data_IF_564073525587
#
_entry.id   IF_564073525587
#
_cell.length_a   1.000
_cell.length_b   1.000
_cell.length_c   1.000
_cell.angle_alpha   90.00
_cell.angle_beta   90.00
_cell.angle_gamma   90.00
#
_symmetry.space_group_name_H-M   'P 1'
#
loop_
_entity.id
_entity.type
_entity.pdbx_description
1 polymer ?
#
# COMPACT_ATOMS: atom_id res chain seq x y z
N UNK A 1 -41.82 74.86 12.31
CA UNK A 1 -42.21 73.95 11.04
C UNK A 1 -41.56 73.42 11.05
N UNK A 2 -41.24 72.27 12.06
CA UNK A 2 -40.13 70.77 11.89
C UNK A 2 -40.70 69.52 11.62
N UNK A 3 -40.47 69.69 10.27
CA UNK A 3 -40.39 68.16 9.65
C UNK A 3 -39.97 66.63 10.10
N UNK A 4 -40.29 66.13 10.66
CA UNK A 4 -39.78 64.74 11.23
C UNK A 4 -39.88 64.06 10.08
N UNK A 5 -38.92 63.74 9.30
CA UNK A 5 -38.69 62.44 8.56
C UNK A 5 -38.52 61.00 9.30
N UNK A 6 -39.61 60.36 9.34
CA UNK A 6 -39.60 59.04 9.39
C UNK A 6 -38.78 58.12 8.48
N UNK A 7 -37.58 57.81 8.74
CA UNK A 7 -36.92 56.71 7.95
C UNK A 7 -37.24 55.52 8.31
N UNK A 8 -38.16 54.88 7.20
CA UNK A 8 -38.56 53.53 7.18
C UNK A 8 -37.30 52.62 7.23
N UNK A 9 -36.10 51.90 8.42
CA UNK A 9 -35.11 51.20 7.64
C UNK A 9 -35.90 49.86 7.33
N UNK A 10 -35.52 49.71 6.54
CA UNK A 10 -36.02 48.23 5.88
C UNK A 10 -35.26 47.49 6.02
N UNK A 11 -35.34 46.36 7.29
CA UNK A 11 -34.38 45.16 7.52
C UNK A 11 -34.51 44.10 6.22
N UNK A 12 -33.18 43.78 5.69
CA UNK A 12 -32.95 42.93 4.47
C UNK A 12 -32.83 41.57 5.76
N UNK A 13 -33.67 40.65 5.50
CA UNK A 13 -33.62 39.69 5.99
C UNK A 13 -32.90 38.70 5.40
N UNK A 14 -31.36 38.04 5.88
CA UNK A 14 -31.04 37.15 5.68
C UNK A 14 -31.88 36.02 4.64
N UNK A 15 -32.06 35.82 3.28
CA UNK A 15 -32.83 34.92 2.61
C UNK A 15 -32.16 33.40 3.01
N UNK A 16 -32.48 32.26 4.17
CA UNK A 16 -31.74 31.33 4.23
C UNK A 16 -31.67 30.32 2.67
N UNK A 17 -30.67 30.31 2.48
CA UNK A 17 -29.59 29.37 1.27
C UNK A 17 -31.06 28.73 1.48
N UNK A 18 -31.60 28.58 -0.36
CA UNK A 18 -32.56 27.70 -0.40
C UNK A 18 -32.20 25.84 -0.65
N UNK A 19 -32.00 25.38 0.68
CA UNK A 19 -31.79 23.90 0.87
C UNK A 19 -31.67 22.95 -0.37
N UNK A 20 -30.80 22.90 -1.44
CA UNK A 20 -30.60 21.92 -2.42
C UNK A 20 -30.84 20.42 -1.70
N UNK A 21 -31.87 19.77 -2.65
CA UNK A 21 -32.36 18.31 -2.68
C UNK A 21 -30.55 17.67 -2.67
N UNK A 22 -31.17 16.96 -1.00
CA UNK A 22 -30.06 15.56 -1.05
C UNK A 22 -29.30 14.56 -2.45
N UNK A 23 -28.31 14.71 -2.88
CA UNK A 23 -28.24 13.91 -3.90
C UNK A 23 -28.35 12.29 -3.29
N UNK A 24 -29.18 11.90 -4.87
CA UNK A 24 -29.71 10.55 -4.82
C UNK A 24 -28.78 9.60 -5.32
N UNK A 25 -28.76 8.59 -5.70
CA UNK A 25 -27.73 7.41 -6.70
C UNK A 25 -28.00 8.20 -8.31
N UNK A 26 -26.09 7.96 -8.97
CA UNK A 26 -26.26 8.54 -9.95
C UNK A 26 -26.02 10.25 -10.25
N UNK A 27 -26.57 11.24 -9.05
CA UNK A 27 -26.30 12.65 -9.48
C UNK A 27 -24.87 12.31 -8.99
N UNK A 28 -24.97 13.83 -10.10
CA UNK A 28 -23.82 14.48 -10.48
C UNK A 28 -23.51 15.50 -9.39
N UNK A 29 -22.41 15.87 -8.36
CA UNK A 29 -22.33 16.99 -7.55
C UNK A 29 -21.40 18.30 -7.95
N UNK A 30 -21.73 18.76 -8.27
CA UNK A 30 -20.93 20.24 -8.66
C UNK A 30 -20.31 21.24 -7.60
N UNK A 31 -20.70 21.08 -6.43
CA UNK A 31 -20.31 21.74 -4.88
C UNK A 31 -20.56 20.67 -3.74
N UNK A 32 -19.59 21.42 -2.62
CA UNK A 32 -19.70 21.01 -1.76
C UNK A 32 -21.15 20.12 -0.77
N UNK A 33 -21.50 18.75 -0.99
CA UNK A 33 -22.40 18.21 0.02
C UNK A 33 -21.82 17.11 1.03
N UNK A 34 -22.63 17.76 1.92
CA UNK A 34 -23.08 16.53 2.74
C UNK A 34 -24.12 15.39 3.05
N UNK A 35 -23.63 14.38 2.44
CA UNK A 35 -24.67 13.54 2.79
C UNK A 35 -25.21 12.98 4.39
N UNK A 36 -26.72 13.57 4.70
CA UNK A 36 -27.29 13.09 5.76
C UNK A 36 -27.80 11.92 6.33
N UNK A 37 -27.86 11.03 5.15
CA UNK A 37 -28.22 9.77 4.88
C UNK A 37 -27.31 8.63 3.83
N UNK A 38 -27.31 7.21 4.24
CA UNK A 38 -26.53 6.45 3.34
C UNK A 38 -27.31 6.46 2.27
N UNK A 39 -26.67 5.94 1.29
CA UNK A 39 -27.24 6.27 -0.06
C UNK A 39 -27.18 4.43 -0.48
N UNK A 40 -28.29 3.89 -1.26
CA UNK A 40 -28.05 2.33 -1.37
C UNK A 40 -28.61 2.67 -2.96
N UNK A 41 -27.06 1.91 -3.66
CA UNK A 41 -27.45 1.83 -5.47
C UNK A 41 -27.37 0.69 -6.00
N UNK A 42 -28.15 0.50 -7.05
CA UNK A 42 -28.39 -0.38 -7.87
C UNK A 42 -27.05 -0.75 -8.75
N UNK A 43 -26.45 0.32 -8.92
CA UNK A 43 -25.72 0.58 -9.85
C UNK A 43 -24.68 2.02 -9.47
N UNK A 44 -24.09 2.47 -9.91
CA UNK A 44 -23.33 3.70 -9.50
C UNK A 44 -24.10 4.79 -8.69
N UNK A 45 -23.04 4.79 -7.78
CA UNK A 45 -22.94 5.66 -6.42
C UNK A 45 -23.14 7.20 -6.77
N UNK A 46 -22.25 8.13 -6.52
CA UNK A 46 -22.09 9.69 -6.65
C UNK A 46 -20.85 9.52 -7.81
N UNK A 47 -20.98 10.78 -8.34
CA UNK A 47 -20.29 11.09 -9.58
C UNK A 47 -20.02 13.06 -8.89
N UNK A 48 -18.80 12.75 -7.99
CA UNK A 48 -18.51 13.74 -7.48
C UNK A 48 -17.45 14.95 -7.78
N UNK A 49 -17.34 16.21 -7.86
CA UNK A 49 -16.88 16.99 -7.82
C UNK A 49 -15.84 17.41 -6.90
N UNK A 50 -16.81 17.17 -5.67
CA UNK A 50 -16.17 17.63 -4.27
C UNK A 50 -17.20 16.81 -2.85
N UNK A 51 -16.22 16.85 -2.29
CA UNK A 51 -15.81 15.79 -0.55
C UNK A 51 -16.96 15.39 0.47
N UNK A 52 -16.95 14.30 0.97
CA UNK A 52 -17.62 14.22 2.32
C UNK A 52 -18.94 12.78 2.65
N UNK A 53 -18.58 11.64 2.65
CA UNK A 53 -19.07 10.46 2.76
C UNK A 53 -19.85 9.13 2.91
N UNK A 54 -20.72 8.43 2.65
CA UNK A 54 -20.98 6.99 3.44
C UNK A 54 -22.08 6.75 1.87
N UNK A 55 -21.48 5.89 0.90
CA UNK A 55 -22.24 5.02 -0.22
C UNK A 55 -22.58 3.59 0.26
N UNK A 56 -23.58 3.23 -0.42
CA UNK A 56 -23.73 1.87 -0.40
C UNK A 56 -24.53 1.23 -1.62
N UNK A 57 -23.18 0.15 -1.96
CA UNK A 57 -23.74 -0.52 -3.43
C UNK A 57 -24.25 -1.66 -3.49
N UNK A 58 -24.64 -2.54 -4.76
CA UNK A 58 -25.35 -3.27 -5.02
C UNK A 58 -23.82 -4.68 -5.36
N UNK A 59 -22.61 -4.65 -5.36
CA UNK A 59 -21.77 -5.41 -6.08
C UNK A 59 -21.59 -5.04 -7.42
N UNK A 60 -21.92 -4.40 -8.09
CA UNK A 60 -21.62 -3.99 -9.36
C UNK A 60 -21.42 -2.20 -9.56
N UNK A 61 -20.94 -2.09 -10.67
CA UNK A 61 -20.75 -0.25 -10.70
C UNK A 61 -19.52 0.51 -9.77
N UNK A 62 -19.64 1.42 -9.89
CA UNK A 62 -19.40 2.36 -9.49
C UNK A 62 -19.54 2.89 -8.21
N UNK A 63 -19.01 3.19 -6.76
CA UNK A 63 -19.38 4.11 -5.65
C UNK A 63 -18.79 5.43 -6.06
N UNK A 64 -17.90 6.00 -5.77
CA UNK A 64 -17.33 7.24 -5.83
C UNK A 64 -17.09 7.20 -7.35
N UNK A 65 -16.88 8.46 -8.79
CA UNK A 65 -16.52 8.52 -9.78
C UNK A 65 -16.23 10.20 -9.50
N UNK A 66 -14.76 10.43 -9.50
CA UNK A 66 -14.18 12.01 -9.69
C UNK A 66 -14.41 12.27 -10.88
N UNK A 67 -14.83 11.30 -12.04
CA UNK A 67 -14.98 11.12 -13.72
C UNK A 67 -15.63 12.25 -14.37
N UNK A 68 -14.61 13.91 -14.43
CA UNK A 68 -15.49 14.78 -15.31
C UNK A 68 -14.08 15.83 -15.57
N UNK A 69 -14.84 17.11 -16.66
CA UNK A 69 -14.08 18.10 -16.84
C UNK A 69 -14.11 19.06 -15.56
N UNK A 70 -14.27 18.11 -14.17
CA UNK A 70 -14.56 19.29 -12.78
C UNK A 70 -13.15 19.46 -12.62
N UNK A 71 -13.27 19.69 -10.91
CA UNK A 71 -12.21 21.04 -10.88
C UNK A 71 -10.77 20.10 -10.72
N UNK A 72 -9.61 20.75 -10.69
CA UNK A 72 -7.90 20.05 -10.53
C UNK A 72 -8.05 19.09 -9.32
N UNK A 73 -8.83 19.39 -8.42
CA UNK A 73 -8.34 18.51 -7.37
C UNK A 73 -9.87 18.23 -6.70
N UNK A 74 -10.42 16.86 -6.39
CA UNK A 74 -11.15 16.45 -5.60
C UNK A 74 -10.42 15.43 -4.75
N UNK A 75 -11.80 16.29 -3.19
CA UNK A 75 -11.58 15.54 -2.05
C UNK A 75 -12.19 14.88 -1.58
N UNK A 76 -11.97 13.71 -1.02
CA UNK A 76 -13.43 12.71 -0.43
C UNK A 76 -12.52 12.53 1.22
N UNK A 77 -13.45 12.69 2.26
CA UNK A 77 -13.27 12.62 3.66
C UNK A 77 -14.68 12.06 4.05
N UNK A 78 -14.11 10.99 4.85
CA UNK A 78 -15.07 9.98 6.37
C UNK A 78 -15.97 9.33 5.60
N UNK A 79 -16.25 8.47 6.03
CA UNK A 79 -17.29 7.94 5.91
C UNK A 79 -17.10 5.89 5.02
N UNK A 80 -18.40 5.32 4.71
CA UNK A 80 -17.79 4.32 4.16
C UNK A 80 -18.27 3.94 2.83
N UNK A 81 -17.41 3.24 1.82
CA UNK A 81 -17.59 2.85 0.32
C UNK A 81 -17.69 1.12 0.67
N UNK A 82 -18.49 0.67 0.27
CA UNK A 82 -18.79 -0.50 0.09
C UNK A 82 -19.46 -1.62 -1.00
N UNK A 83 -19.14 -2.98 -0.95
CA UNK A 83 -19.99 -3.65 -2.55
C UNK A 83 -20.05 -2.91 -3.51
N UNK A 84 -18.85 -2.24 -3.89
CA UNK A 84 -19.57 -2.08 -5.28
C UNK A 84 -18.64 -3.00 -6.26
N UNK A 85 -18.14 -2.83 -8.06
CA UNK A 85 -16.87 -3.68 -8.40
C UNK A 85 -15.80 -2.46 -8.00
N UNK A 86 -15.79 -0.81 -8.27
CA UNK A 86 -15.25 -0.59 -8.11
C UNK A 86 -15.44 0.81 -6.83
N UNK A 87 -14.96 0.78 -5.68
CA UNK A 87 -15.50 1.84 -4.41
C UNK A 87 -14.93 3.62 -4.78
N UNK A 88 -14.01 3.67 -5.61
CA UNK A 88 -13.96 5.28 -5.33
C UNK A 88 -12.99 5.29 -7.03
N UNK A 89 -13.34 5.66 -7.89
CA UNK A 89 -12.49 5.76 -9.76
C UNK A 89 -11.69 7.40 -9.40
N UNK A 90 -10.97 7.39 -9.32
CA UNK A 90 -9.80 8.47 -8.89
C UNK A 90 -9.15 8.82 -10.33
N UNK A 91 -9.71 9.24 -11.82
CA UNK A 91 -9.21 9.34 -12.61
C UNK A 91 -7.91 10.89 -12.72
N UNK A 92 -8.79 11.37 -12.12
CA UNK A 92 -8.01 12.57 -12.14
C UNK A 92 -7.37 13.02 -11.48
N UNK A 93 -6.45 14.52 -11.91
CA UNK A 93 -4.50 14.56 -12.08
C UNK A 93 -4.74 14.64 -9.94
N UNK A 94 -5.28 15.17 -9.04
CA UNK A 94 -5.30 14.97 -8.24
C UNK A 94 -6.26 14.42 -7.22
N UNK A 95 -6.19 13.52 -6.61
CA UNK A 95 -7.55 13.05 -5.82
C UNK A 95 -7.00 13.13 -4.30
N UNK A 96 -7.72 13.30 -3.05
CA UNK A 96 -7.50 13.41 -2.13
C UNK A 96 -8.42 12.30 -1.02
N UNK A 97 -7.67 11.25 -0.61
CA UNK A 97 -8.58 10.20 0.20
C UNK A 97 -8.29 10.27 1.28
N UNK A 98 -8.99 10.39 2.72
CA UNK A 98 -9.24 10.59 4.09
C UNK A 98 -10.07 10.09 5.01
N UNK A 99 -9.67 9.14 5.88
CA UNK A 99 -10.60 8.79 6.41
C UNK A 99 -11.79 8.06 6.27
N UNK A 100 -11.23 7.51 4.95
CA UNK A 100 -12.94 6.65 4.09
C UNK A 100 -12.10 5.09 4.53
N UNK A 101 -13.72 4.37 4.61
CA UNK A 101 -13.64 3.13 5.04
C UNK A 101 -14.18 2.34 3.75
N UNK A 102 -12.98 1.81 2.90
CA UNK A 102 -13.45 0.76 1.38
C UNK A 102 -13.61 -0.55 2.23
N UNK A 103 -14.78 -1.63 1.98
CA UNK A 103 -14.88 -2.47 2.53
C UNK A 103 -15.98 -3.42 1.25
N UNK A 104 -15.73 -4.48 0.83
CA UNK A 104 -16.20 -6.02 0.22
C UNK A 104 -16.25 -5.51 -1.24
N UNK A 105 -15.17 -4.15 -1.62
CA UNK A 105 -15.39 -3.90 -3.01
C UNK A 105 -14.21 -5.19 -3.53
N UNK A 106 -14.47 -5.29 -4.96
CA UNK A 106 -13.54 -5.73 -6.10
C UNK A 106 -12.43 -5.02 -6.05
N UNK A 107 -12.17 -4.07 -6.42
CA UNK A 107 -11.36 -2.94 -6.14
C UNK A 107 -11.84 -1.42 -5.13
N UNK A 108 -11.10 -1.01 -4.61
CA UNK A 108 -11.46 -0.69 -3.30
C UNK A 108 -11.01 1.31 -3.72
N UNK A 109 -9.55 1.59 -4.53
CA UNK A 109 -9.56 2.96 -5.47
C UNK A 109 -8.73 2.48 -6.24
N UNK A 110 -9.23 2.67 -7.83
CA UNK A 110 -8.63 2.86 -8.65
C UNK A 110 -8.44 4.19 -9.73
N UNK A 111 -7.20 4.75 -9.34
CA UNK A 111 -6.37 5.73 -9.52
C UNK A 111 -5.42 5.80 -10.80
N UNK A 112 -5.02 7.16 -10.76
CA UNK A 112 -3.64 7.65 -12.02
C UNK A 112 -3.12 8.52 -10.71
N UNK A 113 -3.59 9.13 -9.89
CA UNK A 113 -2.85 10.52 -8.83
C UNK A 113 -3.65 10.74 -8.00
N UNK A 114 -3.49 9.78 -6.59
CA UNK A 114 -4.73 10.14 -5.11
C UNK A 114 -3.43 9.69 -4.05
N UNK A 115 -3.79 11.06 -2.99
CA UNK A 115 -3.09 10.89 -1.51
C UNK A 115 -4.35 10.92 -1.10
N UNK A 116 -3.64 8.91 -0.59
CA UNK A 116 -4.46 8.81 0.56
C UNK A 116 -4.07 8.81 2.29
N UNK A 117 -5.05 8.89 3.01
CA UNK A 117 -4.27 8.76 5.00
C UNK A 117 -5.16 8.69 5.32
N UNK A 118 -5.22 7.61 6.93
CA UNK A 118 -5.88 7.55 7.78
C UNK A 118 -6.86 6.91 7.29
N UNK A 119 -7.20 5.85 6.22
CA UNK A 119 -7.87 5.42 5.32
C UNK A 119 -8.12 3.93 6.35
N UNK A 120 -9.15 3.11 5.81
CA UNK A 120 -9.22 1.94 5.91
C UNK A 120 -9.87 0.51 4.88
N UNK A 121 -9.27 -0.08 4.18
CA UNK A 121 -9.32 -1.08 3.07
C UNK A 121 -9.62 -2.62 3.75
N UNK A 122 -10.69 -3.41 3.80
CA UNK A 122 -11.23 -4.72 4.26
C UNK A 122 -11.87 -5.64 3.37
N UNK A 123 -11.36 -6.49 3.26
CA UNK A 123 -11.67 -7.52 2.40
C UNK A 123 -12.17 -7.25 0.95
N UNK A 124 -11.30 -6.43 0.58
CA UNK A 124 -11.13 -5.94 -0.99
C UNK A 124 -10.43 -7.33 -1.81
N UNK A 125 -10.91 -7.14 -3.26
CA UNK A 125 -10.32 -8.17 -3.81
C UNK A 125 -8.81 -7.22 -3.69
N UNK A 126 -9.07 -6.22 -4.49
CA UNK A 126 -7.41 -4.96 -4.57
C UNK A 126 -8.05 -3.88 -3.42
N UNK A 127 -7.48 -3.33 -2.43
CA UNK A 127 -7.39 -2.48 -2.03
C UNK A 127 -7.25 -0.79 -2.88
N UNK A 128 -5.90 -0.46 -3.05
CA UNK A 128 -5.62 0.02 -4.49
C UNK A 128 -4.90 -0.46 -5.35
N UNK A 129 -5.68 -0.13 -6.45
CA UNK A 129 -5.14 -0.22 -7.61
C UNK A 129 -4.30 0.91 -8.25
N UNK A 130 -3.38 0.95 -9.02
CA UNK A 130 -2.91 2.68 -9.53
C UNK A 130 -1.90 1.89 -10.66
N UNK A 131 -2.18 2.65 -11.43
CA UNK A 131 -1.22 2.55 -12.95
C UNK A 131 -1.13 3.79 -13.56
N UNK A 132 -0.06 4.13 -13.86
CA UNK A 132 0.71 5.61 -13.56
C UNK A 132 0.56 6.32 -12.96
N UNK A 133 1.48 7.56 -12.98
CA UNK A 133 1.28 8.60 -12.10
C UNK A 133 1.85 8.55 -10.56
N UNK A 134 1.28 9.56 -9.69
CA UNK A 134 2.25 9.21 -8.27
C UNK A 134 1.00 8.82 -7.26
N UNK A 135 1.17 7.72 -5.78
CA UNK A 135 0.92 7.52 -5.24
C UNK A 135 1.05 7.75 -3.88
N UNK A 136 0.48 8.49 -2.89
CA UNK A 136 1.02 8.61 -1.34
C UNK A 136 0.12 8.05 -0.59
N UNK A 137 0.47 6.99 0.11
CA UNK A 137 -0.58 6.39 1.10
C UNK A 137 0.31 6.63 2.62
N UNK A 138 -0.46 7.25 3.74
CA UNK A 138 -0.09 7.26 4.60
C UNK A 138 -0.52 6.91 6.28
N UNK A 139 -0.44 6.56 6.91
CA UNK A 139 -0.99 6.00 8.45
C UNK A 139 -2.49 4.94 7.99
N UNK A 140 -2.55 4.74 7.13
CA UNK A 140 -3.32 3.69 6.89
C UNK A 140 -3.74 2.07 6.68
N UNK A 141 -4.82 1.92 7.09
CA UNK A 141 -4.89 0.47 7.17
C UNK A 141 -5.35 -0.61 6.07
N UNK A 142 -4.72 -1.64 5.90
CA UNK A 142 -5.32 -2.71 4.78
C UNK A 142 -5.13 -4.05 5.36
N UNK A 143 -6.61 -4.51 5.72
CA UNK A 143 -6.93 -5.79 6.01
C UNK A 143 -7.72 -6.53 5.31
N UNK A 144 -6.88 -8.14 5.41
CA UNK A 144 -8.10 -9.33 4.83
C UNK A 144 -8.01 -8.97 3.16
N UNK A 145 -7.45 -8.01 2.50
CA UNK A 145 -7.68 -7.71 1.08
C UNK A 145 -6.68 -9.41 0.47
N UNK A 146 -7.25 -9.22 -0.80
CA UNK A 146 -6.67 -9.91 -1.90
C UNK A 146 -4.59 -9.31 -2.05
N UNK A 147 -5.04 -8.25 -2.49
CA UNK A 147 -3.84 -7.78 -2.32
C UNK A 147 -4.04 -5.95 -1.76
N UNK A 148 -3.14 -5.49 -1.00
CA UNK A 148 -3.41 -4.23 -0.54
C UNK A 148 -3.03 -3.36 -1.50
N UNK A 149 -2.04 -3.09 -1.89
CA UNK A 149 -1.57 -2.32 -3.21
C UNK A 149 -1.25 -2.71 -4.47
N UNK A 150 -2.06 -2.65 -5.37
CA UNK A 150 -0.83 -3.49 -7.23
C UNK A 150 -0.84 -2.02 -7.54
N UNK A 151 0.00 -2.07 -7.92
CA UNK A 151 1.25 -0.94 -8.62
C UNK A 151 1.72 -0.88 -10.04
N UNK A 152 1.76 -0.40 -11.25
CA UNK A 152 2.29 -0.76 -12.32
C UNK A 152 2.81 0.85 -12.82
N UNK A 153 3.87 0.67 -12.93
CA UNK A 153 4.72 2.07 -13.49
C UNK A 153 4.32 3.41 -12.78
N UNK A 154 4.50 3.01 -11.64
CA UNK A 154 4.22 4.40 -10.78
C UNK A 154 5.01 4.62 -9.88
N UNK A 155 5.64 6.11 -9.18
CA UNK A 155 6.52 6.45 -7.90
C UNK A 155 5.51 6.76 -6.44
N UNK A 156 5.65 5.75 -5.54
CA UNK A 156 4.81 5.87 -4.30
C UNK A 156 5.65 5.88 -3.47
N UNK A 157 4.75 6.47 -2.23
CA UNK A 157 5.68 7.00 -0.88
C UNK A 157 4.36 6.48 0.12
N UNK A 158 5.16 5.46 0.70
CA UNK A 158 4.19 4.21 1.76
C UNK A 158 4.91 4.42 2.91
N UNK A 159 4.47 5.36 3.73
CA UNK A 159 4.85 5.39 5.10
C UNK A 159 3.83 5.56 6.54
N UNK A 160 4.26 4.72 7.34
CA UNK A 160 3.18 4.42 8.37
C UNK A 160 1.83 3.31 8.22
N UNK A 161 2.24 2.71 7.57
CA UNK A 161 0.68 2.19 7.21
C UNK A 161 1.04 0.54 7.83
N UNK A 162 -0.31 0.04 7.77
CA UNK A 162 -0.38 -1.51 8.22
C UNK A 162 -1.11 -2.70 7.84
N UNK A 163 -0.84 -3.76 7.09
CA UNK A 163 -1.21 -4.82 6.27
C UNK A 163 -1.53 -5.78 6.99
N UNK A 164 -2.36 -5.95 7.32
CA UNK A 164 -2.93 -7.16 8.58
C UNK A 164 -3.47 -8.68 7.48
N UNK A 165 -3.03 -9.52 7.47
CA UNK A 165 -3.56 -10.60 6.68
C UNK A 165 -4.12 -10.90 5.20
N UNK A 166 -3.22 -9.89 4.58
CA UNK A 166 -3.64 -9.75 2.81
C UNK A 166 -2.88 -10.65 2.66
N UNK A 167 -3.57 -11.38 0.85
CA UNK A 167 -2.67 -12.27 0.17
C UNK A 167 -1.61 -11.79 -0.15
N UNK A 168 -1.39 -10.45 -0.44
CA UNK A 168 -0.17 -9.65 -1.19
C UNK A 168 -0.42 -8.31 -0.34
N UNK A 169 0.55 -7.92 0.66
CA UNK A 169 0.53 -6.53 1.08
C UNK A 169 0.63 -5.54 0.00
N UNK A 170 2.11 -5.39 -0.48
CA UNK A 170 2.18 -4.31 -1.61
C UNK A 170 3.11 -5.16 -3.03
N UNK A 171 1.86 -5.39 -3.60
CA UNK A 171 2.73 -5.61 -5.66
C UNK A 171 3.23 -4.61 -6.36
N UNK A 172 4.54 -4.53 -7.08
CA UNK A 172 4.82 -3.68 -7.40
C UNK A 172 5.17 -4.56 -9.52
N UNK A 173 4.95 -3.71 -10.29
CA UNK A 173 6.00 -3.75 -11.66
C UNK A 173 6.08 -2.91 -12.25
N UNK A 174 7.57 -2.98 -12.07
CA UNK A 174 7.61 -1.31 -13.22
C UNK A 174 7.75 -0.19 -12.13
N UNK A 175 7.39 0.19 -11.01
CA UNK A 175 7.61 1.16 -10.10
C UNK A 175 8.84 1.04 -9.33
N UNK A 176 8.60 2.72 -8.95
CA UNK A 176 9.79 3.10 -8.01
C UNK A 176 8.82 3.01 -6.67
N UNK A 177 9.52 2.69 -5.34
CA UNK A 177 8.17 2.50 -4.21
C UNK A 177 9.38 2.52 -2.96
N UNK A 178 9.03 3.59 -2.44
CA UNK A 178 9.58 4.18 -0.33
C UNK A 178 8.66 4.03 0.28
N UNK A 179 8.58 2.11 1.16
CA UNK A 179 8.28 2.11 2.57
C UNK A 179 8.92 2.22 3.45
N UNK A 180 8.46 3.04 4.13
CA UNK A 180 8.88 3.42 5.72
C UNK A 180 8.01 3.18 6.95
N UNK A 181 8.91 2.84 7.94
CA UNK A 181 8.16 2.79 9.39
C UNK A 181 6.64 2.00 9.13
N UNK A 182 6.42 0.75 8.21
CA UNK A 182 5.41 0.34 7.87
C UNK A 182 5.37 -0.92 8.43
N UNK A 183 4.02 -1.53 8.95
CA UNK A 183 3.84 -3.09 9.55
C UNK A 183 3.15 -4.12 8.72
N UNK A 184 3.71 -5.19 8.22
CA UNK A 184 3.33 -6.54 7.51
C UNK A 184 3.40 -7.83 8.32
N UNK A 185 2.00 -7.79 8.67
CA UNK A 185 1.60 -9.18 9.53
C UNK A 185 0.24 -9.95 9.21
N UNK A 186 0.64 -10.97 8.89
CA UNK A 186 0.26 -12.43 8.76
C UNK A 186 -0.33 -12.34 7.06
N UNK A 187 -0.58 -13.47 6.78
CA UNK A 187 -0.98 -13.38 5.29
C UNK A 187 0.03 -13.75 4.07
N UNK A 188 -0.13 -13.63 3.11
CA UNK A 188 0.67 -14.34 1.93
C UNK A 188 2.48 -13.45 1.95
N UNK A 189 2.60 -12.59 0.88
CA UNK A 189 3.45 -12.25 0.65
C UNK A 189 3.51 -10.74 1.21
N UNK A 190 4.28 -10.17 1.88
CA UNK A 190 4.81 -8.93 2.38
C UNK A 190 4.65 -7.55 1.74
N UNK A 191 5.60 -7.81 1.02
CA UNK A 191 6.11 -6.89 -0.65
C UNK A 191 6.56 -8.08 -1.77
N UNK A 192 5.99 -7.63 -3.07
CA UNK A 192 6.43 -8.26 -4.15
C UNK A 192 6.90 -7.29 -4.67
N UNK A 193 8.36 -7.15 -5.28
CA UNK A 193 8.86 -6.38 -6.15
C UNK A 193 9.12 -7.08 -7.39
N UNK A 194 8.46 -6.08 -8.86
CA UNK A 194 9.27 -6.83 -10.01
C UNK A 194 9.30 -5.80 -10.81
N UNK A 195 10.50 -6.20 -12.12
CA UNK A 195 11.30 -5.36 -12.49
C UNK A 195 11.10 -3.78 -12.99
N UNK A 196 11.90 -3.26 -11.32
CA UNK A 196 11.43 -1.42 -11.16
C UNK A 196 13.03 -1.34 -12.01
N UNK A 197 13.24 -1.84 -12.90
CA UNK A 197 14.53 -0.94 -13.72
C UNK A 197 14.24 0.33 -13.68
N UNK A 198 15.57 0.93 -13.43
CA UNK A 198 15.35 2.85 -13.85
C UNK A 198 14.39 3.75 -12.31
N UNK A 199 14.13 2.54 -11.45
CA UNK A 199 13.32 3.18 -10.38
C UNK A 199 13.89 3.00 -9.31
N UNK A 200 13.44 4.33 -8.37
CA UNK A 200 14.06 4.24 -7.01
C UNK A 200 13.81 3.17 -6.11
N UNK A 201 14.14 2.12 -5.36
CA UNK A 201 13.18 0.74 -4.26
C UNK A 201 13.85 1.13 -2.91
N UNK A 202 13.22 1.64 -2.15
CA UNK A 202 13.55 1.53 -0.90
C UNK A 202 12.42 1.09 0.27
N UNK A 203 13.18 0.46 0.98
CA UNK A 203 12.48 -0.40 2.27
C UNK A 203 13.67 0.15 3.68
N UNK A 204 12.75 0.57 4.43
CA UNK A 204 13.27 1.33 5.32
C UNK A 204 12.55 1.16 6.32
N UNK A 205 13.16 0.62 7.43
CA UNK A 205 12.10 0.78 8.92
C UNK A 205 11.32 -0.65 9.07
N UNK A 206 10.89 -1.16 8.41
CA UNK A 206 9.23 -2.06 8.56
C UNK A 206 9.64 -3.11 9.12
N UNK A 207 8.84 -3.42 9.22
CA UNK A 207 8.49 -4.75 10.31
C UNK A 207 7.38 -6.13 9.70
N UNK A 208 8.30 -7.00 9.38
CA UNK A 208 7.64 -8.26 8.63
C UNK A 208 7.51 -9.21 9.49
N UNK A 209 6.04 -9.58 10.05
CA UNK A 209 5.99 -10.79 10.85
C UNK A 209 4.78 -11.78 10.68
N UNK A 210 5.46 -12.87 10.67
CA UNK A 210 3.85 -14.01 10.60
C UNK A 210 3.03 -14.09 9.33
N UNK A 211 4.04 -13.69 8.25
CA UNK A 211 3.88 -14.04 7.09
C UNK A 211 4.20 -15.09 6.40
N UNK A 212 4.00 -15.74 5.04
CA UNK A 212 4.29 -16.51 4.50
C UNK A 212 5.91 -16.35 3.75
N UNK A 213 5.66 -15.10 3.19
CA UNK A 213 7.56 -14.81 2.91
C UNK A 213 7.12 -12.97 3.00
N UNK A 214 8.63 -12.83 4.19
CA UNK A 214 8.17 -11.05 4.32
C UNK A 214 8.73 -10.14 2.87
N UNK A 215 9.64 -10.75 2.15
CA UNK A 215 10.15 -9.37 0.65
C UNK A 215 10.37 -10.42 -0.18
N UNK A 216 10.02 -10.38 -1.47
CA UNK A 216 10.11 -11.09 -2.85
C UNK A 216 10.91 -9.82 -3.57
N UNK A 217 11.96 -10.05 -3.92
CA UNK A 217 12.49 -8.94 -4.90
C UNK A 217 12.87 -10.05 -6.14
N UNK A 218 12.23 -9.51 -7.63
CA UNK A 218 12.30 -10.21 -8.61
C UNK A 218 12.32 -9.48 -9.99
N UNK A 219 12.79 -10.04 -10.80
CA UNK A 219 12.64 -9.11 -12.18
C UNK A 219 14.00 -8.53 -12.36
N UNK A 220 14.06 -7.48 -12.89
CA UNK A 220 15.15 -6.40 -13.26
C UNK A 220 15.03 -5.40 -12.15
N UNK A 221 15.57 -5.56 -11.44
CA UNK A 221 15.73 -4.41 -9.52
C UNK A 221 16.69 -3.80 -9.59
N UNK A 222 16.89 -2.67 -9.77
CA UNK A 222 18.26 -2.07 -9.67
C UNK A 222 18.04 -1.14 -8.55
N UNK A 223 19.48 -0.81 -8.00
CA UNK A 223 19.79 0.56 -7.06
C UNK A 223 18.46 -0.03 -5.77
N UNK A 224 17.88 -1.20 -5.23
CA UNK A 224 17.54 -1.10 -4.34
C UNK A 224 18.31 -0.69 -3.28
N UNK A 225 17.58 -0.49 -2.15
CA UNK A 225 18.15 -0.49 -0.49
C UNK A 225 16.91 -0.59 -0.30
N UNK A 226 17.32 -2.19 0.96
CA UNK A 226 16.98 -2.48 1.83
C UNK A 226 17.30 -2.38 3.00
N UNK A 227 16.85 -1.25 4.22
CA UNK A 227 17.75 -1.16 5.42
C UNK A 227 16.80 -1.42 6.54
N UNK A 228 17.22 -1.90 7.67
CA UNK A 228 16.80 -2.14 9.17
C UNK A 228 15.33 -2.38 9.05
N UNK A 229 15.23 -2.99 8.16
CA UNK A 229 14.10 -3.82 8.38
C UNK A 229 13.85 -5.00 9.30
N UNK A 230 12.88 -5.41 10.38
CA UNK A 230 12.86 -6.75 10.93
C UNK A 230 11.88 -7.38 10.32
N UNK A 231 12.51 -8.98 10.31
CA UNK A 231 11.30 -10.30 9.60
C UNK A 231 11.53 -10.99 10.49
N UNK A 232 10.64 -11.86 11.00
CA UNK A 232 10.48 -12.07 11.96
C UNK A 232 9.15 -13.20 12.12
N UNK A 233 9.48 -14.96 12.07
CA UNK A 233 8.69 -15.44 12.17
C UNK A 233 7.71 -15.53 11.37
N UNK A 234 8.45 -15.37 9.59
CA UNK A 234 8.06 -16.04 8.40
C UNK A 234 7.88 -17.52 8.05
N UNK A 235 6.90 -17.70 7.36
CA UNK A 235 7.24 -18.99 7.11
C UNK A 235 8.41 -19.78 6.11
N UNK A 236 8.32 -18.99 5.26
CA UNK A 236 9.73 -18.82 4.26
C UNK A 236 10.67 -17.89 4.57
N UNK A 237 11.78 -17.64 3.83
CA UNK A 237 12.89 -16.67 4.44
C UNK A 237 12.12 -15.31 4.60
N UNK A 238 12.87 -14.52 5.26
CA UNK A 238 12.23 -13.05 5.51
C UNK A 238 12.23 -12.67 4.38
N UNK A 239 13.51 -12.17 3.87
CA UNK A 239 14.06 -11.77 2.49
C UNK A 239 14.34 -12.98 1.37
N UNK A 240 13.63 -12.47 0.09
CA UNK A 240 14.11 -13.57 -1.24
C UNK A 240 14.51 -12.36 -2.16
N UNK A 241 16.23 -12.58 -1.94
CA UNK A 241 16.18 -11.93 -3.72
C UNK A 241 16.58 -12.78 -4.86
N UNK A 242 15.75 -13.68 -5.81
CA UNK A 242 16.14 -14.90 -6.58
C UNK A 242 17.09 -14.32 -8.09
N UNK A 243 17.14 -12.98 -8.46
CA UNK A 243 17.39 -12.73 -9.58
C UNK A 243 17.38 -11.11 -9.37
N UNK A 244 18.52 -10.77 -9.64
CA UNK A 244 19.11 -9.09 -10.26
C UNK A 244 19.86 -9.09 -11.26
N UNK A 245 19.45 -8.46 -12.01
CA UNK A 245 20.62 -7.60 -12.84
C UNK A 245 21.76 -7.18 -12.35
N UNK A 246 22.99 -7.16 -12.32
CA UNK A 246 24.21 -7.18 -12.11
C UNK A 246 24.51 -5.36 -11.49
N UNK A 247 23.22 -4.86 -10.70
CA UNK A 247 23.21 -3.39 -10.31
C UNK A 247 23.29 -3.22 -8.97
N UNK A 248 23.93 -2.22 -7.76
CA UNK A 248 24.38 -1.83 -6.61
C UNK A 248 23.19 -2.24 -5.97
N UNK A 249 22.45 -3.18 -5.84
CA UNK A 249 21.42 -3.58 -4.76
C UNK A 249 21.96 -3.46 -3.26
N UNK A 250 21.64 -2.64 -2.07
CA UNK A 250 22.09 -2.63 -0.79
C UNK A 250 21.06 -3.68 0.16
N UNK A 251 21.38 -4.64 0.99
CA UNK A 251 21.07 -4.82 1.85
C UNK A 251 22.14 -5.31 3.18
N UNK A 252 20.99 -3.90 3.97
CA UNK A 252 22.20 -3.50 4.97
C UNK A 252 21.24 -3.19 6.67
N UNK A 253 22.08 -3.91 7.80
CA UNK A 253 21.42 -3.47 9.21
C UNK A 253 19.48 -4.27 9.35
N UNK A 254 19.81 -5.14 8.39
CA UNK A 254 18.98 -5.79 8.72
C UNK A 254 18.54 -6.99 9.29
N UNK A 255 17.44 -7.35 10.26
CA UNK A 255 17.23 -8.29 11.18
C UNK A 255 16.23 -9.14 10.89
N UNK A 256 16.82 -10.77 10.68
CA UNK A 256 16.40 -12.00 10.84
C UNK A 256 16.24 -12.69 11.43
N UNK A 257 14.98 -13.12 12.21
CA UNK A 257 15.09 -13.63 13.52
C UNK A 257 13.84 -15.03 12.71
N UNK A 258 14.01 -16.27 13.12
CA UNK A 258 12.78 -17.23 13.52
C UNK A 258 12.41 -17.52 11.87
N UNK A 259 12.75 -17.26 10.96
CA UNK A 259 12.41 -17.38 9.27
C UNK A 259 12.67 -18.96 9.34
N UNK A 260 11.44 -19.30 8.10
CA UNK A 260 11.80 -20.17 7.63
C UNK A 260 11.07 -21.86 7.80
N UNK A 261 10.78 -21.65 9.17
CA UNK A 261 10.36 -22.73 9.67
C UNK A 261 8.80 -23.76 8.58
N UNK A 262 8.59 -22.82 8.11
CA UNK A 262 6.68 -23.42 7.07
C UNK A 262 7.12 -22.99 5.86
N UNK A 263 8.03 -22.94 4.93
CA UNK A 263 8.19 -22.57 3.73
C UNK A 263 7.36 -22.39 2.21
N UNK A 264 6.09 -23.84 2.84
CA UNK A 264 5.11 -24.14 2.34
C UNK A 264 5.61 -24.61 0.85
N UNK A 265 5.43 -23.91 -0.42
CA UNK A 265 5.91 -23.68 -1.95
C UNK A 265 6.97 -22.95 -2.31
N UNK A 266 7.25 -22.25 -1.25
CA UNK A 266 8.27 -21.77 -1.55
C UNK A 266 9.94 -21.83 -1.47
N UNK A 267 10.37 -21.87 -3.03
CA UNK A 267 11.51 -22.63 -3.14
C UNK A 267 12.01 -21.84 -3.94
N UNK A 268 14.00 -21.90 -3.83
CA UNK A 268 15.62 -21.32 -4.70
C UNK A 268 14.88 -21.68 -5.94
N UNK A 269 15.87 -21.17 -6.73
CA UNK A 269 16.35 -21.84 -8.45
C UNK A 269 16.68 -22.98 -8.21
N UNK A 270 17.42 -23.86 -7.00
CA UNK A 270 17.27 -25.24 -7.22
C UNK A 270 16.49 -26.12 -6.64
N UNK A 271 15.16 -25.65 -6.25
CA UNK A 271 14.39 -26.34 -5.91
C UNK A 271 14.68 -26.82 -4.46
N UNK A 272 15.33 -25.77 -3.53
CA UNK A 272 15.21 -26.13 -2.21
C UNK A 272 14.49 -25.19 -1.62
N UNK A 273 13.70 -25.56 -0.43
CA UNK A 273 12.84 -24.87 0.38
C UNK A 273 13.52 -23.65 0.99
N UNK A 274 12.88 -22.50 0.66
CA UNK A 274 13.14 -21.04 1.04
C UNK A 274 13.57 -21.00 2.68
N UNK A 275 14.33 -21.29 3.31
CA UNK A 275 14.57 -21.66 4.97
C UNK A 275 15.06 -20.79 5.53
N UNK A 276 16.22 -20.09 4.53
CA UNK A 276 17.63 -19.29 5.28
C UNK A 276 16.37 -17.94 5.64
N UNK A 277 17.19 -17.13 6.43
CA UNK A 277 16.57 -16.02 7.03
C UNK A 277 16.44 -14.95 5.93
N UNK A 278 17.75 -14.51 5.20
CA UNK A 278 18.09 -14.39 4.33
C UNK A 278 18.33 -15.13 2.82
N UNK A 279 17.91 -14.97 1.98
CA UNK A 279 18.38 -15.70 0.78
C UNK A 279 18.19 -14.99 -0.63
N UNK A 280 19.65 -14.39 -1.59
CA UNK A 280 19.67 -13.54 -2.04
C UNK A 280 21.10 -14.09 -3.11
N UNK A 281 20.62 -13.82 -4.28
CA UNK A 281 21.65 -14.37 -5.19
C UNK A 281 22.45 -13.07 -6.29
N UNK A 282 23.11 -13.21 -7.47
CA UNK A 282 24.04 -11.95 -8.23
C UNK A 282 23.35 -10.51 -8.15
N UNK A 283 24.24 -9.48 -8.08
CA UNK A 283 23.63 -7.82 -7.70
C UNK A 283 23.53 -7.35 -6.27
N UNK A 284 23.70 -8.16 -5.50
CA UNK A 284 23.18 -7.52 -4.00
C UNK A 284 24.89 -7.38 -3.69
N UNK A 285 24.51 -6.24 -2.09
CA UNK A 285 25.63 -6.59 -1.00
C UNK A 285 25.03 -6.41 -0.07
N UNK A 286 25.51 -6.87 0.69
CA UNK A 286 25.35 -7.42 2.03
C UNK A 286 26.04 -7.30 3.49
N UNK A 287 25.35 -6.26 3.99
CA UNK A 287 26.59 -5.71 5.36
C UNK A 287 25.24 -5.35 6.67
N UNK A 288 26.38 -5.67 7.74
CA UNK A 288 25.72 -5.08 8.97
C UNK A 288 24.26 -6.24 9.86
N UNK A 289 24.21 -7.43 8.64
CA UNK A 289 22.86 -7.72 8.99
C UNK A 289 22.83 -8.81 10.20
N UNK A 290 22.14 -9.03 11.03
CA UNK A 290 22.09 -9.96 12.08
C UNK A 290 20.53 -10.85 11.75
N UNK A 291 21.05 -12.38 11.51
CA UNK A 291 20.33 -13.50 11.26
C UNK A 291 19.96 -14.55 12.53
N UNK A 292 19.34 -14.50 13.54
CA UNK A 292 19.39 -15.87 14.57
C UNK A 292 17.92 -16.85 14.36
N UNK A 293 18.58 -17.87 14.95
CA UNK A 293 17.20 -18.96 15.19
C UNK A 293 16.47 -19.13 13.84
N UNK A 294 16.90 -18.70 12.72
CA UNK A 294 16.41 -19.38 11.31
C UNK A 294 16.31 -20.70 10.96
N UNK A 295 15.72 -21.25 10.73
CA UNK A 295 15.38 -22.63 10.20
C UNK A 295 16.50 -23.39 9.23
N UNK A 296 16.81 -22.73 8.04
CA UNK A 296 18.02 -22.62 7.10
C UNK A 296 19.77 -22.38 8.26
N UNK A 297 19.81 -21.56 7.13
CA UNK A 297 21.28 -20.41 7.35
C UNK A 297 20.53 -19.54 7.94
N UNK A 298 21.39 -18.41 8.38
CA UNK A 298 21.07 -17.03 8.78
C UNK A 298 20.93 -16.40 7.15
N UNK A 299 22.09 -16.34 6.82
CA UNK A 299 21.98 -15.66 5.43
C UNK A 299 22.91 -16.33 4.05
N UNK A 300 21.99 -16.65 3.57
CA UNK A 300 22.87 -17.50 1.88
C UNK A 300 22.62 -16.13 0.81
N UNK A 301 23.67 -16.05 0.42
CA UNK A 301 24.10 -15.55 -0.72
C UNK A 301 25.04 -16.42 -1.87
N UNK A 302 24.27 -16.02 -2.76
CA UNK A 302 25.40 -16.27 -3.93
C UNK A 302 25.26 -15.65 -5.01
N UNK A 303 27.11 -15.62 -5.42
CA UNK A 303 27.18 -14.28 -5.91
C UNK A 303 27.35 -13.01 -5.65
N UNK A 304 26.97 -12.57 -4.26
CA UNK A 304 26.94 -11.72 -3.55
C UNK A 304 28.17 -10.60 -2.94
N UNK A 305 28.04 -9.21 -3.00
CA UNK A 305 29.41 -9.08 -2.33
C UNK A 305 28.80 -8.81 -1.02
N UNK A 306 30.13 -9.62 -0.03
CA UNK A 306 30.20 -8.93 1.11
C UNK A 306 30.45 -7.82 1.59
N UNK A 307 29.85 -7.04 2.23
CA UNK A 307 30.47 -5.47 2.50
C UNK A 307 30.54 -6.10 4.17
N UNK A 308 30.52 -6.90 4.75
CA UNK A 308 30.78 -7.32 6.21
C UNK A 308 29.63 -6.56 7.30
N UNK A 309 30.34 -6.49 8.64
CA UNK A 309 29.50 -6.64 9.74
C UNK A 309 28.86 -7.27 9.99
N UNK A 310 28.17 -8.38 9.14
CA UNK A 310 27.11 -9.20 9.45
C UNK A 310 27.68 -10.76 10.62
N UNK A 311 26.03 -10.93 11.50
CA UNK A 311 26.34 -11.45 12.53
C UNK A 311 24.99 -12.81 12.12
N UNK A 312 25.72 -14.22 12.46
CA UNK A 312 24.39 -15.32 13.06
C UNK A 312 25.00 -16.56 13.75
N UNK A 313 23.99 -16.61 14.18
CA UNK A 313 23.97 -17.56 15.45
C UNK A 313 22.99 -18.31 15.56
N UNK A 314 22.58 -19.70 16.20
CA UNK A 314 21.46 -20.29 16.45
C UNK A 314 20.40 -20.61 15.16
N UNK A 315 21.34 -20.35 14.27
CA UNK A 315 20.62 -20.94 12.79
C UNK A 315 20.57 -22.69 12.64
N UNK A 316 19.48 -23.47 11.92
CA UNK A 316 19.86 -24.71 12.04
C UNK A 316 20.43 -25.18 11.32
N UNK A 317 20.89 -25.20 9.85
CA UNK A 317 21.41 -25.43 9.24
C UNK A 317 23.22 -24.38 9.23
N UNK A 318 24.03 -25.50 9.55
CA UNK A 318 25.65 -25.12 9.55
C UNK A 318 26.40 -25.07 7.73
N UNK A 319 26.78 -24.30 7.82
CA UNK A 319 27.44 -23.03 8.21
C UNK A 319 26.13 -21.95 8.16
N UNK A 320 26.73 -21.41 9.57
CA UNK A 320 25.32 -20.30 10.06
C UNK A 320 25.29 -18.93 8.98
N UNK A 321 26.34 -18.87 7.75
CA UNK A 321 26.15 -17.81 6.72
C UNK A 321 26.78 -18.45 5.36
N UNK A 322 26.14 -18.71 4.32
CA UNK A 322 26.75 -18.19 3.00
C UNK A 322 27.37 -17.41 1.77
N UNK A 323 28.51 -18.09 1.56
CA UNK A 323 29.19 -16.32 0.75
C UNK A 323 29.23 -15.15 0.96
N UNK A 324 29.01 -14.69 2.39
CA UNK A 324 28.95 -13.93 3.07
C UNK A 324 30.20 -14.44 4.65
N UNK A 325 30.67 -13.85 5.35
CA UNK A 325 30.91 -13.59 6.55
C UNK A 325 30.28 -13.15 7.36
N UNK A 326 30.24 -14.05 8.47
CA UNK A 326 29.74 -14.08 10.06
C UNK A 326 30.28 -14.11 11.08
N UNK A 327 30.05 -13.06 11.88
CA UNK A 327 31.04 -13.47 13.21
C UNK A 327 29.59 -13.93 14.17
#
# INVERSE_FOLDING_TARGET
>A
MLLLATGSSLAILPTAPAGAAAPGCGSSVSSDVVLTKDLRCSGSGLLLQESGLTIIGSGTGTGISTGGPGPETTTIINGVVKNFATGINASYPSNVVTGVTLRGNTVGIDSRNVTVSASTFVANGTAVQQALGGLSVSGSTFKNNGVGLDLLDVEVDLTQNIFVNNGTGVSTDNSGVRISDSSFRGGGVGVLLRNSLGYSVRLDDNTFTDLDIGTIITGATTNAVISENSFRSNGASGLYFPNSVAAANTISGNTFNDNGFAPGAYVDPSGNALSSGLWANKGAQISNSIANANAGHGIEGHGVVDAGGNRARNNLAPPQCIGVVCS
#
